data_IF_804497039224
#
_entry.id   IF_804497039224
#
_cell.length_a   1.000
_cell.length_b   1.000
_cell.length_c   1.000
_cell.angle_alpha   90.00
_cell.angle_beta   90.00
_cell.angle_gamma   90.00
#
_symmetry.space_group_name_H-M   'P 1'
#
loop_
_entity.id
_entity.type
_entity.pdbx_description
1 polymer ?
#
# COMPACT_ATOMS: atom_id res chain seq x y z
N UNK A 1 27.99 14.46 -0.14
CA UNK A 1 26.76 15.21 -0.63
C UNK A 1 25.70 15.17 0.73
N UNK A 2 24.61 16.16 0.17
CA UNK A 2 23.93 15.80 1.68
C UNK A 2 22.27 15.51 0.47
N UNK A 3 21.61 14.11 1.13
CA UNK A 3 20.36 14.16 0.51
C UNK A 3 19.26 14.42 1.40
N UNK A 4 18.26 15.00 0.86
CA UNK A 4 17.21 15.56 1.06
C UNK A 4 16.12 14.65 0.24
N UNK A 5 15.24 14.29 1.33
CA UNK A 5 14.29 13.37 0.97
C UNK A 5 12.69 14.25 0.78
N UNK A 6 11.77 13.64 -0.18
CA UNK A 6 10.28 14.20 -0.03
C UNK A 6 9.76 14.65 1.22
N UNK A 7 8.95 15.70 1.52
CA UNK A 7 8.64 15.44 2.92
C UNK A 7 6.91 15.41 2.83
N UNK A 8 6.87 14.07 3.78
CA UNK A 8 5.66 13.04 4.65
C UNK A 8 4.84 13.82 5.18
N UNK A 9 3.43 13.75 5.38
CA UNK A 9 2.85 14.58 6.85
C UNK A 9 2.35 13.52 7.71
N UNK A 10 3.78 13.14 8.11
CA UNK A 10 3.72 11.75 9.73
C UNK A 10 2.91 12.09 10.48
N UNK A 11 2.94 13.69 11.07
CA UNK A 11 1.50 13.93 12.24
C UNK A 11 -0.15 13.34 11.02
N UNK A 12 -0.50 13.98 10.33
CA UNK A 12 -1.53 13.47 9.91
C UNK A 12 -1.88 12.16 9.44
N UNK A 13 -0.94 11.18 9.11
CA UNK A 13 -1.15 9.66 9.31
C UNK A 13 -0.96 8.90 10.60
N UNK A 14 -0.38 9.68 11.71
CA UNK A 14 -0.29 9.49 12.82
C UNK A 14 -1.59 9.41 13.76
N UNK A 15 -2.85 10.09 13.01
CA UNK A 15 -3.99 10.41 13.61
C UNK A 15 -5.17 9.22 13.45
N UNK A 16 -4.72 8.51 12.76
CA UNK A 16 -5.21 7.86 12.07
C UNK A 16 -4.75 5.88 12.41
N UNK A 17 -3.81 5.96 13.33
CA UNK A 17 -3.52 4.97 13.78
C UNK A 17 -4.20 4.22 14.80
N UNK A 18 -4.51 2.78 14.11
CA UNK A 18 -5.76 1.85 15.26
C UNK A 18 -4.26 1.09 16.03
N UNK A 19 -5.08 0.53 16.89
CA UNK A 19 -4.37 -0.46 18.38
C UNK A 19 -4.18 -1.77 17.40
N UNK A 20 -3.04 -2.76 17.30
CA UNK A 20 -3.03 -3.33 15.89
C UNK A 20 -4.27 -4.72 16.31
N UNK A 21 -5.18 -4.93 17.24
CA UNK A 21 -5.77 -6.01 17.45
C UNK A 21 -7.17 -5.03 16.89
N UNK A 22 -7.60 -3.72 16.59
CA UNK A 22 -8.17 -3.52 16.06
C UNK A 22 -8.41 -3.36 14.31
N UNK A 23 -7.33 -3.92 13.97
CA UNK A 23 -6.13 -3.50 12.43
C UNK A 23 -7.16 -4.86 11.53
N UNK A 24 -7.60 -4.91 10.03
CA UNK A 24 -7.62 -5.85 9.46
C UNK A 24 -7.26 -5.68 7.85
N UNK A 25 -7.56 -7.04 7.35
CA UNK A 25 -6.75 -6.60 5.74
C UNK A 25 -5.38 -6.60 5.74
N UNK A 26 -5.07 -6.75 4.38
CA UNK A 26 -3.85 -5.59 3.91
C UNK A 26 -4.48 -4.71 2.75
N UNK A 27 -3.59 -3.99 2.39
CA UNK A 27 -3.71 -2.70 1.83
C UNK A 27 -2.22 -2.77 0.77
N UNK A 28 -3.05 -2.13 -0.66
CA UNK A 28 -1.41 -1.59 -1.67
C UNK A 28 -2.02 -0.85 -2.30
N UNK A 29 -0.83 0.31 -2.47
CA UNK A 29 -1.48 1.62 -2.86
C UNK A 29 -0.13 2.20 -4.18
N UNK A 30 -0.62 2.23 -4.93
CA UNK A 30 0.08 3.07 -5.99
C UNK A 30 -0.75 3.09 -7.55
N UNK A 31 -0.08 3.84 -8.41
CA UNK A 31 -0.24 3.68 -9.65
C UNK A 31 -0.17 1.77 -10.45
N UNK A 32 -1.33 1.59 -11.01
CA UNK A 32 -1.39 0.26 -11.17
C UNK A 32 -0.70 0.09 -12.57
N UNK A 33 0.84 -0.04 -12.50
CA UNK A 33 1.72 -0.40 -13.97
C UNK A 33 2.74 -1.22 -13.16
N UNK A 34 3.09 -2.16 -14.23
CA UNK A 34 4.04 -3.94 -14.42
C UNK A 34 4.50 -3.41 -13.25
N UNK A 35 5.58 -2.46 -13.36
CA UNK A 35 7.28 -2.78 -12.17
C UNK A 35 6.42 -2.05 -11.09
N UNK A 36 5.46 -2.14 -10.63
CA UNK A 36 5.16 -1.95 -8.83
C UNK A 36 4.46 -3.22 -8.63
N UNK A 37 3.94 -4.45 -9.20
CA UNK A 37 4.11 -5.91 -8.83
C UNK A 37 3.17 -5.53 -8.34
N UNK A 38 1.87 -5.26 -8.14
CA UNK A 38 0.61 -4.88 -7.52
C UNK A 38 -0.22 -6.44 -7.70
N UNK A 39 0.04 -6.91 -9.01
CA UNK A 39 -0.48 -8.27 -9.26
C UNK A 39 0.57 -9.45 -8.34
N UNK A 40 1.50 -9.24 -7.82
CA UNK A 40 2.09 -10.04 -6.50
C UNK A 40 1.32 -10.15 -5.27
N UNK A 41 0.93 -8.87 -4.77
CA UNK A 41 -0.01 -8.47 -3.80
C UNK A 41 -1.94 -9.20 -3.87
N UNK A 42 -1.78 -9.24 -5.17
CA UNK A 42 -3.74 -9.62 -5.68
C UNK A 42 -3.38 -11.16 -5.46
N UNK A 43 -2.27 -12.05 -6.34
CA UNK A 43 -2.48 -13.28 -6.43
C UNK A 43 -1.60 -13.94 -5.12
N UNK A 44 -0.94 -12.86 -3.96
CA UNK A 44 -1.06 -13.87 -2.79
C UNK A 44 -2.24 -14.03 -1.55
N UNK A 45 -2.28 -12.67 -1.66
CA UNK A 45 -4.00 -12.32 -1.24
C UNK A 45 -5.25 -13.12 -1.43
N UNK A 46 -5.19 -13.90 -2.94
CA UNK A 46 -6.02 -14.53 -3.53
C UNK A 46 -6.33 -16.12 -3.29
N UNK A 47 -4.97 -15.81 -3.30
CA UNK A 47 -4.32 -17.76 -2.75
C UNK A 47 -5.07 -18.32 -1.46
N UNK A 48 -4.17 -17.22 -0.67
CA UNK A 48 -4.42 -17.28 1.05
C UNK A 48 -5.97 -17.05 1.93
N UNK A 49 -7.13 -16.42 0.81
CA UNK A 49 -8.03 -16.18 1.25
C UNK A 49 -8.20 -14.86 1.93
N UNK A 50 -6.98 -13.71 2.10
CA UNK A 50 -6.40 -12.83 2.95
C UNK A 50 -7.34 -11.17 2.62
N UNK A 51 -8.13 -10.67 3.14
CA UNK A 51 -8.49 -9.53 2.66
C UNK A 51 -7.38 -8.80 1.91
N UNK A 52 -8.04 -7.90 0.80
CA UNK A 52 -6.93 -7.12 0.57
C UNK A 52 -7.41 -5.92 0.14
N UNK A 53 -7.30 -4.42 0.50
CA UNK A 53 -7.98 -3.29 -0.49
C UNK A 53 -6.73 -2.80 -1.69
N UNK A 54 -6.57 -2.66 -2.58
CA UNK A 54 -6.20 -1.95 -3.76
C UNK A 54 -6.45 -1.06 -4.19
N UNK A 55 -5.77 0.23 -3.57
CA UNK A 55 -5.42 1.82 -4.01
C UNK A 55 -5.40 2.58 -5.09
N UNK A 56 -5.54 3.04 -5.84
CA UNK A 56 -5.19 3.77 -6.92
C UNK A 56 -5.75 3.13 -8.73
N UNK A 57 -5.20 3.43 -9.75
CA UNK A 57 -5.61 3.36 -10.96
C UNK A 57 -4.70 3.23 -11.79
N UNK A 58 -4.99 2.69 -12.74
CA UNK A 58 -3.37 2.16 -13.59
C UNK A 58 -4.19 1.27 -15.30
N UNK A 59 -2.95 1.50 -15.82
CA UNK A 59 -2.77 0.25 -17.31
C UNK A 59 -3.23 -1.06 -16.80
N UNK A 60 -2.70 -1.73 -15.74
CA UNK A 60 -2.95 -2.91 -15.35
C UNK A 60 -4.04 -3.38 -14.65
N UNK A 61 -5.17 -2.43 -14.31
CA UNK A 61 -6.34 -2.28 -13.63
C UNK A 61 -7.30 -3.55 -14.01
N UNK A 62 -7.43 -3.77 -15.44
CA UNK A 62 -8.62 -4.76 -15.93
C UNK A 62 -7.47 -6.37 -15.38
N UNK A 63 -6.31 -6.12 -16.10
CA UNK A 63 -5.27 -7.93 -15.51
C UNK A 63 -5.42 -8.19 -13.84
N UNK A 64 -5.53 -6.87 -12.95
CA UNK A 64 -5.61 -7.22 -12.03
C UNK A 64 -6.91 -7.42 -11.21
N UNK A 65 -7.85 -6.93 -11.78
CA UNK A 65 -9.45 -7.53 -11.60
C UNK A 65 -9.51 -8.55 -11.78
N UNK A 66 -9.03 -8.98 -13.09
CA UNK A 66 -9.36 -10.53 -13.74
C UNK A 66 -8.02 -11.78 -13.09
N UNK A 67 -7.42 -11.89 -12.15
CA UNK A 67 -6.41 -12.35 -11.27
C UNK A 67 -7.25 -12.32 -9.82
N UNK A 68 -8.42 -11.09 -9.25
CA UNK A 68 -8.30 -11.59 -8.16
C UNK A 68 -9.63 -11.91 -7.97
N UNK A 69 -9.99 -12.72 -6.65
CA UNK A 69 -10.96 -12.69 -5.76
C UNK A 69 -12.18 -12.28 -5.25
N UNK A 70 -12.70 -12.48 -4.50
CA UNK A 70 -13.99 -11.72 -4.19
C UNK A 70 -13.45 -11.04 -2.36
N UNK A 71 -12.22 -11.42 -2.19
CA UNK A 71 -11.67 -10.94 -0.94
C UNK A 71 -10.84 -9.74 -1.32
N UNK A 72 -10.43 -9.45 -2.47
CA UNK A 72 -9.92 -7.78 -2.82
C UNK A 72 -10.81 -7.15 -3.44
N UNK A 73 -10.60 -6.04 -2.94
CA UNK A 73 -11.16 -4.61 -2.92
C UNK A 73 -10.39 -3.73 -3.92
N UNK A 74 -10.97 -3.47 -5.50
CA UNK A 74 -10.31 -2.07 -5.81
C UNK A 74 -10.89 -0.41 -5.37
N UNK A 75 -10.48 0.22 -4.81
CA UNK A 75 -11.41 1.30 -4.64
C UNK A 75 -11.10 2.17 -5.49
N UNK A 76 -10.26 2.25 -6.93
CA UNK A 76 -9.87 3.51 -7.77
C UNK A 76 -9.04 4.41 -6.72
N UNK A 77 -9.06 5.78 -7.41
CA UNK A 77 -8.26 6.95 -6.63
C UNK A 77 -8.95 7.31 -5.13
N UNK A 78 -8.30 7.82 -4.08
CA UNK A 78 -8.93 8.03 -2.98
C UNK A 78 -8.70 9.79 -3.24
N UNK A 79 -10.09 10.58 -3.27
CA UNK A 79 -9.93 11.58 -3.14
C UNK A 79 -9.15 12.26 -2.12
N UNK A 80 -9.00 12.02 -1.06
CA UNK A 80 -8.09 12.96 -0.09
C UNK A 80 -7.12 12.06 0.92
N UNK A 81 -6.68 12.83 1.59
CA UNK A 81 -5.10 12.30 2.14
C UNK A 81 -5.91 11.52 3.66
N UNK A 82 -6.78 11.98 4.29
CA UNK A 82 -7.64 11.26 5.42
C UNK A 82 -8.05 9.94 4.69
N UNK A 83 -8.86 9.70 3.63
CA UNK A 83 -9.24 8.72 3.37
C UNK A 83 -8.14 7.50 3.32
N UNK A 84 -6.77 8.12 2.70
CA UNK A 84 -5.61 6.90 2.39
C UNK A 84 -5.62 7.12 3.95
N UNK A 85 -5.29 7.91 4.93
CA UNK A 85 -4.74 7.72 6.07
C UNK A 85 -5.65 6.34 7.07
N UNK A 86 -6.99 6.75 6.96
CA UNK A 86 -8.24 6.04 7.34
C UNK A 86 -7.88 4.41 7.14
N UNK A 87 -7.79 4.46 5.75
CA UNK A 87 -7.68 3.00 5.12
C UNK A 87 -6.43 2.29 5.69
N UNK A 88 -5.28 2.91 5.50
CA UNK A 88 -4.09 2.57 5.83
C UNK A 88 -3.80 2.45 7.40
N UNK A 89 -4.20 2.96 7.83
CA UNK A 89 -4.23 2.83 9.50
C UNK A 89 -5.45 1.88 10.28
N UNK A 90 -5.91 1.76 9.54
CA UNK A 90 -6.89 0.62 9.78
C UNK A 90 -6.70 -1.05 9.70
N UNK A 91 -5.65 -1.23 8.42
CA UNK A 91 -4.79 -2.25 7.82
C UNK A 91 -4.22 -3.03 8.30
N UNK A 92 -3.68 -4.32 8.59
CA UNK A 92 -3.03 -5.09 9.15
C UNK A 92 -1.60 -4.61 8.47
N UNK A 93 -0.92 -4.60 7.89
CA UNK A 93 0.29 -4.30 6.79
C UNK A 93 -0.24 -3.68 5.70
N UNK A 94 1.14 -2.96 5.25
CA UNK A 94 1.10 -2.23 4.06
C UNK A 94 1.54 -3.57 2.81
N UNK A 95 1.42 -3.93 2.02
CA UNK A 95 1.88 -4.88 0.97
C UNK A 95 2.63 -3.77 -0.29
N UNK A 96 3.85 -3.93 -0.16
CA UNK A 96 4.75 -3.28 -1.03
C UNK A 96 5.71 -4.05 -2.20
N UNK A 97 5.39 -4.20 -2.76
CA UNK A 97 6.08 -5.90 -4.03
C UNK A 97 6.66 -5.19 -4.41
N UNK A 98 6.53 -4.15 -5.49
CA UNK A 98 6.95 -3.33 -6.07
C UNK A 98 8.10 -2.50 -6.24
N UNK A 99 9.35 -2.02 -7.26
CA UNK A 99 10.20 -0.66 -6.84
C UNK A 99 9.30 0.40 -7.06
N UNK A 100 9.80 0.99 -6.05
CA UNK A 100 9.12 2.95 -5.95
C UNK A 100 10.74 3.62 -5.59
N UNK A 101 10.77 4.98 -6.20
CA UNK A 101 12.08 5.77 -5.94
C UNK A 101 12.24 6.38 -4.37
N UNK A 102 10.68 6.15 -4.26
CA UNK A 102 11.11 6.79 -2.83
C UNK A 102 10.72 5.82 -1.56
N UNK A 103 9.69 5.49 -2.29
CA UNK A 103 8.24 4.92 -1.44
C UNK A 103 7.88 5.37 -0.41
N UNK A 104 7.34 6.57 -0.77
CA UNK A 104 6.30 7.28 0.54
C UNK A 104 5.26 7.19 1.24
N UNK A 105 4.74 6.13 0.14
CA UNK A 105 3.41 5.53 0.80
C UNK A 105 3.99 4.82 2.33
N UNK A 106 5.18 3.80 2.31
CA UNK A 106 5.72 3.33 3.28
C UNK A 106 6.10 3.96 4.79
N UNK A 107 6.10 4.98 4.19
CA UNK A 107 6.95 6.40 5.49
C UNK A 107 5.30 6.61 5.69
N UNK A 108 4.48 6.79 5.40
CA UNK A 108 2.69 6.71 5.34
C UNK A 108 1.98 5.67 6.20
N UNK A 109 2.26 4.81 5.89
CA UNK A 109 1.67 3.63 6.25
C UNK A 109 2.81 3.42 7.78
N UNK A 110 3.90 3.53 7.71
CA UNK A 110 4.18 3.65 9.35
C UNK A 110 4.09 4.96 10.18
N UNK A 111 4.40 5.96 9.70
CA UNK A 111 3.97 6.95 10.08
C UNK A 111 1.83 6.56 11.04
N UNK A 112 1.09 6.19 10.29
CA UNK A 112 -0.09 5.39 10.88
C UNK A 112 0.17 4.30 11.57
N UNK A 113 1.52 3.78 11.91
CA UNK A 113 1.33 2.86 12.76
C UNK A 113 1.23 1.52 11.99
N UNK A 114 1.63 1.11 10.47
CA UNK A 114 0.90 0.39 10.17
C UNK A 114 2.45 -0.40 9.20
N UNK A 115 2.68 -1.77 9.95
CA UNK A 115 3.92 -2.47 9.21
C UNK A 115 3.68 -2.53 7.76
N UNK A 116 4.99 -2.43 7.24
CA UNK A 116 5.36 -2.48 6.23
C UNK A 116 6.15 -3.81 5.16
N UNK A 117 5.32 -5.00 4.49
CA UNK A 117 5.65 -6.12 4.11
C UNK A 117 6.50 -5.72 2.75
N UNK A 118 7.83 -5.54 2.51
CA UNK A 118 8.54 -5.52 1.35
C UNK A 118 9.08 -6.13 0.72
N UNK A 119 8.95 -6.46 -1.00
CA UNK A 119 9.79 -6.82 -1.49
C UNK A 119 11.19 -6.45 -1.28
N UNK A 120 11.96 -7.04 -1.71
CA UNK A 120 14.03 -7.08 -0.84
C UNK A 120 14.31 -5.81 -1.92
N UNK A 121 14.42 -5.32 -3.11
CA UNK A 121 14.49 -4.49 -3.94
C UNK A 121 13.75 -3.45 -3.93
N UNK A 122 12.33 -3.11 -3.54
CA UNK A 122 11.34 -2.55 -3.47
C UNK A 122 11.59 -1.17 -3.22
N UNK A 123 12.67 -0.49 -2.86
CA UNK A 123 13.72 0.81 -3.05
C UNK A 123 14.66 0.88 -3.43
N UNK A 124 14.89 1.52 -4.06
CA UNK A 124 15.87 1.36 -4.85
C UNK A 124 17.07 2.34 -4.31
N UNK A 125 16.88 3.26 -3.50
CA UNK A 125 18.13 4.23 -2.78
C UNK A 125 18.78 4.17 -1.34
N UNK A 126 18.35 3.21 -0.60
CA UNK A 126 18.25 2.68 0.83
C UNK A 126 18.98 1.36 0.96
N UNK A 127 20.09 0.78 0.13
CA UNK A 127 20.62 -0.22 0.17
C UNK A 127 21.83 0.38 -0.41
#
# INVERSE_FOLDING_TARGET
STVIHPPVDTKKFARFSKQPGMRSGFVAVGRQTHYKKIDLAVKACSKLGLRLTVIGEGPEHQHLNSIANDNVKFTGKVESVDELAEIVGSSKALLFPGVDDFGIVSVEALSAGTPVIAYKDAVLWIM
#
